data_IF_039186080861
#
_entry.id   IF_039186080861
#
_cell.length_a   1.000
_cell.length_b   1.000
_cell.length_c   1.000
_cell.angle_alpha   90.00
_cell.angle_beta   90.00
_cell.angle_gamma   90.00
#
_symmetry.space_group_name_H-M   'P 1'
#
loop_
_entity.id
_entity.type
_entity.pdbx_description
1 polymer ?
#
# COMPACT_ATOMS: atom_id res chain seq x y z
N UNK A 1 25.86 71.63 -16.18
CA UNK A 1 25.31 70.66 -16.22
C UNK A 1 25.22 69.27 -16.74
N UNK A 2 25.50 68.52 -15.80
CA UNK A 2 25.36 66.89 -15.51
C UNK A 2 24.21 66.44 -16.86
N UNK A 3 24.51 65.26 -17.49
CA UNK A 3 23.60 64.68 -18.17
C UNK A 3 24.14 63.08 -17.62
N UNK A 4 23.89 62.34 -16.86
CA UNK A 4 24.16 60.93 -16.46
C UNK A 4 23.19 60.30 -17.43
N UNK A 5 23.77 59.15 -18.09
CA UNK A 5 23.06 58.06 -18.89
C UNK A 5 23.30 56.65 -17.93
N UNK A 6 22.07 56.42 -17.92
CA UNK A 6 21.80 55.32 -16.88
C UNK A 6 21.88 53.89 -17.42
N UNK A 7 23.17 53.07 -16.50
CA UNK A 7 23.42 51.13 -16.76
C UNK A 7 22.26 50.26 -17.09
N UNK A 8 21.93 49.76 -18.01
CA UNK A 8 21.37 48.61 -17.92
C UNK A 8 21.41 47.35 -17.27
N UNK A 9 21.49 47.40 -15.79
CA UNK A 9 21.87 46.13 -15.14
C UNK A 9 20.63 46.30 -13.83
N UNK A 10 20.21 44.74 -13.88
CA UNK A 10 19.64 44.72 -12.59
C UNK A 10 18.20 44.44 -12.62
N UNK A 11 17.05 44.27 -12.68
CA UNK A 11 15.87 43.81 -11.79
C UNK A 11 15.70 42.16 -11.48
N UNK A 12 16.49 41.69 -10.44
CA UNK A 12 16.67 40.26 -9.66
C UNK A 12 15.14 40.58 -9.31
N UNK A 13 14.29 39.29 -10.45
CA UNK A 13 13.56 39.18 -9.73
C UNK A 13 13.32 37.91 -8.75
N UNK A 14 13.35 37.94 -7.76
CA UNK A 14 13.73 37.42 -6.72
C UNK A 14 12.35 36.33 -6.64
N UNK A 15 12.46 35.10 -6.37
CA UNK A 15 11.09 34.06 -6.83
C UNK A 15 10.78 34.49 -5.26
N UNK A 16 9.07 33.93 -5.68
CA UNK A 16 7.83 33.91 -4.62
C UNK A 16 8.30 33.54 -3.22
N UNK A 17 8.62 34.10 -2.18
CA UNK A 17 8.89 33.85 -0.79
C UNK A 17 8.22 32.60 -0.12
N UNK A 18 7.33 32.35 -1.00
CA UNK A 18 6.27 31.08 -0.61
C UNK A 18 6.70 29.98 -1.38
N UNK A 19 7.94 29.83 -2.42
CA UNK A 19 7.96 28.39 -2.99
C UNK A 19 9.65 28.43 -2.08
N UNK A 20 10.37 29.11 -1.86
CA UNK A 20 11.31 29.11 -1.15
C UNK A 20 11.14 28.77 -0.19
N UNK A 21 10.00 29.26 0.94
CA UNK A 21 9.64 28.97 2.22
C UNK A 21 9.27 27.22 2.04
N UNK A 22 8.71 26.85 1.37
CA UNK A 22 8.02 25.36 0.51
C UNK A 22 9.56 24.58 0.77
N UNK A 23 10.31 24.96 0.27
CA UNK A 23 11.21 24.15 -0.06
C UNK A 23 12.54 24.15 0.62
N UNK A 24 12.53 25.20 1.94
CA UNK A 24 13.40 25.51 3.12
C UNK A 24 12.69 24.36 3.91
N UNK A 25 11.13 24.11 4.11
CA UNK A 25 10.50 23.05 5.33
C UNK A 25 11.08 21.27 4.74
N UNK A 26 11.35 21.67 3.38
CA UNK A 26 11.44 20.04 2.64
C UNK A 26 12.92 19.56 3.01
N UNK A 27 13.75 20.80 3.50
CA UNK A 27 15.32 19.96 3.71
C UNK A 27 15.18 19.69 4.75
N UNK A 28 15.22 20.09 5.89
CA UNK A 28 15.31 20.06 7.38
C UNK A 28 14.51 18.12 7.31
N UNK A 29 13.52 17.84 6.60
CA UNK A 29 12.93 16.84 7.03
C UNK A 29 13.83 15.51 6.28
N UNK A 30 14.72 15.02 5.92
CA UNK A 30 15.46 14.24 5.65
C UNK A 30 15.76 12.97 7.00
N UNK A 31 15.53 13.76 8.20
CA UNK A 31 15.91 12.57 8.81
C UNK A 31 14.42 11.91 10.10
N UNK A 32 13.06 12.66 9.15
CA UNK A 32 11.90 12.23 10.07
C UNK A 32 11.00 11.71 8.76
N UNK A 33 11.58 11.19 7.45
CA UNK A 33 10.86 10.88 6.14
C UNK A 33 10.27 9.64 6.73
N UNK A 34 11.06 8.75 7.57
CA UNK A 34 10.65 7.94 7.87
C UNK A 34 9.36 7.70 8.95
N UNK A 35 9.45 8.53 9.69
CA UNK A 35 8.18 8.77 10.66
C UNK A 35 7.28 9.41 9.68
N UNK A 36 7.25 10.10 8.48
CA UNK A 36 6.08 11.10 8.48
C UNK A 36 5.56 9.84 6.87
N UNK A 37 6.69 8.66 6.32
CA UNK A 37 5.78 8.26 5.76
C UNK A 37 4.68 7.07 5.85
N UNK A 38 5.53 7.04 7.79
CA UNK A 38 4.61 5.83 8.22
C UNK A 38 3.00 6.45 8.87
N UNK A 39 3.59 7.69 9.17
CA UNK A 39 2.20 8.40 9.72
C UNK A 39 1.32 8.26 8.53
N UNK A 40 1.76 9.22 6.87
CA UNK A 40 1.26 8.77 6.21
C UNK A 40 0.39 7.74 5.43
N UNK A 41 1.41 6.75 5.67
CA UNK A 41 1.01 4.98 5.69
C UNK A 41 -0.50 4.30 6.39
N UNK A 42 -0.19 5.06 7.54
CA UNK A 42 -1.45 5.04 8.70
C UNK A 42 -2.96 5.52 7.87
N UNK A 43 -2.58 7.10 7.86
CA UNK A 43 -3.69 7.62 7.46
C UNK A 43 -4.45 7.50 6.40
N UNK A 44 -3.57 7.11 4.88
CA UNK A 44 -4.25 6.69 4.24
C UNK A 44 -4.96 5.29 4.24
N UNK A 45 -4.53 4.28 5.39
CA UNK A 45 -5.12 3.16 5.97
C UNK A 45 -7.05 3.59 6.39
N UNK A 46 -6.77 4.52 6.90
CA UNK A 46 -7.79 4.85 7.56
C UNK A 46 -9.24 5.85 6.89
N UNK A 47 -8.44 5.85 5.55
CA UNK A 47 -9.29 6.67 4.58
C UNK A 47 -8.79 7.73 4.55
N UNK A 48 -8.40 8.65 5.33
CA UNK A 48 -7.76 9.88 5.76
C UNK A 48 -7.18 10.53 4.70
N UNK A 49 -7.31 12.26 4.70
CA UNK A 49 -7.09 13.07 3.80
C UNK A 49 -5.54 13.94 4.64
N UNK A 50 -4.57 14.19 4.04
CA UNK A 50 -3.65 14.91 4.79
C UNK A 50 -3.40 16.04 3.68
N UNK A 51 -2.72 16.14 2.24
CA UNK A 51 -2.45 17.13 1.04
C UNK A 51 -3.72 17.04 0.07
N UNK A 52 -4.08 18.19 -0.58
CA UNK A 52 -5.20 17.44 -1.63
C UNK A 52 -5.10 16.63 -2.48
N UNK A 53 -3.66 16.21 -2.66
CA UNK A 53 -3.00 15.31 -3.41
C UNK A 53 -3.38 14.12 -3.39
N UNK A 54 -4.11 13.93 -1.97
CA UNK A 54 -4.63 12.33 -1.79
C UNK A 54 -6.02 12.00 -2.06
N UNK A 55 -6.80 12.97 -2.50
CA UNK A 55 -7.88 12.92 -2.96
C UNK A 55 -7.83 12.33 -4.47
N UNK A 56 -6.57 13.16 -5.66
CA UNK A 56 -6.56 12.84 -6.64
C UNK A 56 -5.70 10.96 -7.03
N UNK A 57 -4.99 10.91 -5.60
CA UNK A 57 -4.62 9.61 -5.58
C UNK A 57 -5.62 8.42 -5.52
N UNK A 58 -6.11 9.01 -4.26
CA UNK A 58 -7.84 8.19 -4.28
C UNK A 58 -8.61 7.97 -5.45
N UNK A 59 -8.97 9.35 -6.70
CA UNK A 59 -9.46 9.26 -7.64
C UNK A 59 -8.60 8.23 -9.06
N UNK A 60 -7.71 8.11 -8.43
CA UNK A 60 -7.05 7.50 -9.80
C UNK A 60 -6.88 5.88 -9.43
N UNK A 61 -6.64 5.86 -8.20
CA UNK A 61 -6.72 4.35 -7.74
C UNK A 61 -8.48 3.80 -8.03
N UNK A 62 -9.49 4.13 -7.93
CA UNK A 62 -11.20 4.34 -7.66
C UNK A 62 -11.64 4.12 -9.86
N UNK A 63 -10.70 5.44 -10.67
CA UNK A 63 -10.82 4.87 -12.07
C UNK A 63 -10.30 4.07 -12.23
N UNK A 64 -8.83 3.96 -12.05
CA UNK A 64 -7.76 3.29 -13.27
C UNK A 64 -7.27 2.36 -12.67
N UNK A 65 -7.44 2.44 -11.17
CA UNK A 65 -6.33 0.86 -10.29
C UNK A 65 -5.01 1.74 -10.22
N UNK A 66 -4.59 2.75 -10.33
CA UNK A 66 -3.41 3.24 -10.19
C UNK A 66 -3.14 3.27 -8.57
N UNK A 67 -1.90 2.58 -8.24
CA UNK A 67 -1.88 2.63 -6.81
C UNK A 67 -1.56 4.29 -6.21
N UNK A 68 -2.00 3.85 -4.93
CA UNK A 68 -1.77 5.85 -4.05
C UNK A 68 -0.57 6.15 -3.87
N UNK A 69 0.59 5.06 -3.30
CA UNK A 69 1.83 5.83 -3.06
C UNK A 69 2.26 6.10 -4.92
N UNK A 70 1.85 5.16 -5.67
CA UNK A 70 2.53 5.92 -7.13
C UNK A 70 2.27 7.23 -7.61
N UNK A 71 0.98 7.59 -7.44
CA UNK A 71 0.02 8.46 -7.76
C UNK A 71 0.93 9.86 -6.83
N UNK A 72 0.98 9.73 -5.79
CA UNK A 72 1.78 10.64 -4.70
C UNK A 72 2.98 11.08 -5.04
N UNK A 73 3.94 9.99 -5.17
CA UNK A 73 5.00 9.86 -6.14
C UNK A 73 5.21 10.45 -7.21
N UNK A 74 4.84 10.43 -8.16
CA UNK A 74 4.15 10.84 -9.60
C UNK A 74 3.96 12.49 -9.37
N UNK A 75 3.07 13.02 -8.54
CA UNK A 75 2.98 13.88 -8.70
C UNK A 75 4.19 14.64 -7.51
N UNK A 76 4.69 14.35 -6.50
CA UNK A 76 5.88 14.81 -5.53
C UNK A 76 7.04 15.44 -7.09
N UNK A 77 7.35 13.91 -7.84
CA UNK A 77 8.23 14.08 -8.81
C UNK A 77 7.96 15.06 -9.79
N UNK A 78 6.96 15.39 -9.92
CA UNK A 78 6.68 16.86 -11.03
C UNK A 78 6.94 18.04 -9.78
N UNK A 79 6.44 18.13 -8.63
CA UNK A 79 6.42 19.50 -8.11
C UNK A 79 8.52 19.59 -7.73
N UNK A 80 8.95 18.19 -8.04
CA UNK A 80 10.82 18.74 -7.81
C UNK A 80 11.04 19.03 -8.72
N UNK A 81 10.69 18.54 -10.39
CA UNK A 81 10.96 19.11 -11.84
C UNK A 81 11.16 20.79 -11.59
N UNK A 82 9.87 21.01 -11.41
CA UNK A 82 9.87 22.59 -11.54
C UNK A 82 10.02 23.32 -10.01
N UNK A 83 10.68 23.14 -9.11
CA UNK A 83 11.49 23.39 -8.03
C UNK A 83 13.13 23.61 -8.60
N UNK A 84 13.07 22.55 -9.54
CA UNK A 84 14.66 22.67 -10.25
C UNK A 84 15.15 23.94 -10.42
N UNK A 85 14.22 25.03 -10.95
CA UNK A 85 14.42 26.57 -11.16
C UNK A 85 15.45 27.03 -10.42
N UNK A 86 14.54 26.44 -9.04
CA UNK A 86 15.12 27.95 -8.05
C UNK A 86 16.14 26.61 -6.98
N UNK A 87 15.86 25.48 -6.89
CA UNK A 87 16.81 24.87 -6.03
C UNK A 87 17.70 24.40 -6.83
N UNK A 88 19.33 24.02 -5.57
CA UNK A 88 20.43 23.89 -5.87
C UNK A 88 20.56 22.27 -6.24
N UNK A 89 20.56 21.71 -6.95
CA UNK A 89 21.29 20.24 -7.62
C UNK A 89 21.07 19.60 -6.10
N UNK A 90 21.89 19.75 -5.19
CA UNK A 90 22.20 19.27 -3.81
C UNK A 90 21.35 18.59 -2.84
N UNK A 91 20.31 19.69 -3.12
CA UNK A 91 19.06 19.88 -2.17
C UNK A 91 18.20 18.69 -2.67
N UNK A 92 17.87 19.34 -4.27
CA UNK A 92 17.01 18.61 -5.19
C UNK A 92 17.16 16.65 -5.51
N UNK A 93 18.48 16.21 -5.31
CA UNK A 93 18.82 14.94 -4.65
C UNK A 93 18.12 14.43 -3.45
N UNK A 94 18.69 15.39 -2.20
CA UNK A 94 18.18 14.51 -0.67
C UNK A 94 16.68 14.63 -0.79
N UNK A 95 15.98 15.60 -1.60
CA UNK A 95 14.45 15.46 -1.68
C UNK A 95 14.11 14.18 -2.58
N UNK A 96 14.79 14.06 -3.58
CA UNK A 96 14.42 12.73 -4.18
C UNK A 96 14.69 11.41 -3.83
N UNK A 97 15.57 11.46 -2.37
CA UNK A 97 15.51 10.40 -1.50
C UNK A 97 14.59 10.15 -1.24
N UNK A 98 14.32 10.93 0.03
CA UNK A 98 13.16 11.40 0.75
C UNK A 98 11.51 11.03 0.05
N UNK A 99 11.61 11.40 -1.12
CA UNK A 99 10.40 11.14 -1.93
C UNK A 99 9.83 9.80 -2.16
N UNK A 100 10.81 8.99 -2.68
CA UNK A 100 11.21 7.36 -2.69
C UNK A 100 11.04 6.95 -2.06
N UNK A 101 11.82 7.11 -0.08
CA UNK A 101 11.53 6.48 0.77
C UNK A 101 10.12 6.17 1.28
N UNK A 102 9.79 7.33 1.04
CA UNK A 102 8.17 7.78 1.19
C UNK A 102 7.24 7.06 1.20
N UNK A 103 7.57 7.09 -0.47
CA UNK A 103 6.39 6.43 -1.70
C UNK A 103 6.24 4.60 -1.43
N UNK A 104 7.90 4.06 -0.86
CA UNK A 104 8.33 2.71 -0.69
C UNK A 104 7.62 2.18 1.20
N UNK A 105 8.16 3.34 1.97
CA UNK A 105 7.06 3.18 3.67
C UNK A 105 5.69 3.35 2.96
N UNK A 106 4.77 3.94 2.21
CA UNK A 106 3.42 3.85 2.22
C UNK A 106 2.63 2.61 1.48
N UNK A 107 3.70 2.30 0.12
CA UNK A 107 3.42 1.14 -0.42
C UNK A 107 3.20 0.16 0.76
N UNK A 108 4.47 -0.60 1.70
CA UNK A 108 4.55 -0.98 2.52
C UNK A 108 3.90 -1.44 3.71
N UNK A 109 3.17 0.05 4.18
CA UNK A 109 2.01 0.01 5.00
C UNK A 109 0.84 -0.19 4.68
N UNK A 110 0.62 0.26 3.72
CA UNK A 110 -0.74 -0.10 2.53
C UNK A 110 -1.05 -1.61 2.08
N UNK A 111 -0.06 -2.41 1.48
CA UNK A 111 0.29 -4.16 1.48
C UNK A 111 0.17 -4.83 2.62
N UNK A 112 1.08 -3.89 3.20
CA UNK A 112 1.49 -5.20 5.00
C UNK A 112 0.25 -5.27 5.56
N UNK A 113 -0.57 -4.71 5.38
CA UNK A 113 -1.89 -4.23 6.28
C UNK A 113 -3.42 -4.78 5.70
N UNK A 114 -3.37 -4.79 4.27
CA UNK A 114 -4.33 -5.85 3.40
C UNK A 114 -4.54 -6.96 2.70
N UNK A 115 -3.06 -7.27 2.63
CA UNK A 115 -3.18 -9.01 2.11
C UNK A 115 -4.31 -10.03 2.86
N UNK A 116 -4.99 -10.58 1.62
CA UNK A 116 -6.02 -11.55 1.68
C UNK A 116 -5.28 -12.81 1.21
N UNK A 117 -5.44 -14.22 1.73
CA UNK A 117 -4.78 -15.11 1.26
C UNK A 117 -5.89 -16.29 0.96
N UNK A 118 -5.10 -16.98 -0.09
CA UNK A 118 -5.84 -18.59 -0.45
C UNK A 118 -5.50 -19.42 0.17
N UNK A 119 -6.06 -19.74 0.91
CA UNK A 119 -5.97 -20.78 1.84
C UNK A 119 -6.62 -22.33 1.18
N UNK A 120 -5.61 -23.33 1.21
CA UNK A 120 -5.89 -24.72 0.26
C UNK A 120 -5.61 -25.52 0.95
N UNK A 121 -6.72 -26.47 1.47
CA UNK A 121 -6.41 -26.93 2.75
C UNK A 121 -6.97 -28.60 2.43
N UNK A 122 -6.21 -29.82 2.15
CA UNK A 122 -6.08 -30.85 1.54
C UNK A 122 -5.88 -31.63 3.38
N UNK A 123 -6.71 -32.45 3.64
CA UNK A 123 -7.33 -33.13 5.18
C UNK A 123 -8.24 -34.39 4.70
N UNK A 124 -8.01 -35.63 5.52
CA UNK A 124 -8.84 -36.70 5.87
C UNK A 124 -9.93 -36.53 6.37
N UNK A 125 -9.95 -34.58 6.64
CA UNK A 125 -11.44 -34.46 7.84
C UNK A 125 -11.78 -33.66 7.34
N UNK A 126 -12.80 -32.68 6.07
CA UNK A 126 -12.76 -31.58 5.68
C UNK A 126 -14.05 -31.04 6.38
N UNK A 127 -15.14 -32.05 6.58
CA UNK A 127 -16.06 -31.79 7.11
C UNK A 127 -15.89 -31.09 8.72
N UNK A 128 -15.13 -31.46 9.66
CA UNK A 128 -14.34 -30.62 10.60
C UNK A 128 -14.01 -29.89 10.77
N UNK A 129 -12.57 -30.27 9.98
CA UNK A 129 -12.05 -29.16 10.15
C UNK A 129 -12.69 -27.31 9.06
N UNK A 130 -13.75 -27.60 8.14
CA UNK A 130 -14.71 -26.92 7.55
C UNK A 130 -15.49 -25.78 8.51
N UNK A 131 -16.13 -26.97 9.28
CA UNK A 131 -16.77 -26.26 10.68
C UNK A 131 -16.21 -25.87 11.54
N UNK A 132 -15.38 -25.84 11.95
CA UNK A 132 -14.20 -24.85 13.01
C UNK A 132 -13.57 -23.79 12.61
N UNK A 133 -13.51 -23.63 10.86
CA UNK A 133 -13.26 -22.62 10.32
C UNK A 133 -14.31 -21.91 9.85
N UNK A 134 -15.71 -22.11 9.82
CA UNK A 134 -16.57 -21.16 10.12
C UNK A 134 -17.27 -20.99 11.29
N UNK A 135 -17.31 -21.41 12.45
CA UNK A 135 -17.52 -21.14 13.81
C UNK A 135 -16.34 -20.24 14.56
N UNK A 136 -14.81 -20.97 14.49
CA UNK A 136 -14.14 -20.23 14.75
C UNK A 136 -13.44 -18.62 13.83
N UNK A 137 -13.06 -18.83 12.59
CA UNK A 137 -12.87 -17.50 12.09
C UNK A 137 -13.94 -16.69 11.23
N UNK A 138 -14.81 -17.51 11.42
CA UNK A 138 -16.31 -16.57 11.01
C UNK A 138 -15.76 -16.21 9.54
N UNK A 139 -15.27 -17.20 8.85
CA UNK A 139 -14.86 -17.19 7.45
C UNK A 139 -15.79 -18.40 6.37
N UNK A 140 -16.10 -17.63 5.08
CA UNK A 140 -16.85 -19.18 4.46
C UNK A 140 -15.73 -19.87 3.97
N UNK A 141 -16.44 -20.88 3.56
CA UNK A 141 -15.60 -22.17 2.73
C UNK A 141 -16.08 -22.56 1.46
N UNK A 142 -15.12 -23.41 0.80
CA UNK A 142 -15.93 -23.72 -0.75
C UNK A 142 -15.29 -25.41 -0.41
N UNK A 143 -16.06 -26.45 -0.77
CA UNK A 143 -15.09 -27.67 -0.77
C UNK A 143 -15.52 -27.75 -1.93
N UNK A 144 -14.20 -28.05 -2.45
CA UNK A 144 -13.60 -28.47 -4.03
C UNK A 144 -13.38 -30.08 -4.17
N UNK A 145 -13.78 -30.30 -4.97
CA UNK A 145 -13.73 -32.53 -5.37
C UNK A 145 -12.42 -32.35 -6.10
N UNK A 146 -11.07 -33.10 -5.53
CA UNK A 146 -10.10 -32.95 -5.77
C UNK A 146 -10.26 -34.71 -6.53
N UNK A 147 -8.74 -35.08 -6.80
CA UNK A 147 -8.76 -36.31 -7.16
C UNK A 147 -7.12 -36.45 -6.75
N UNK A 148 -6.86 -37.47 -5.67
CA UNK A 148 -5.01 -37.02 -5.35
C UNK A 148 -4.43 -38.17 -6.16
N UNK A 149 -3.22 -37.58 -7.29
CA UNK A 149 -2.52 -37.85 -8.54
C UNK A 149 -1.76 -39.07 -7.58
N UNK A 150 -1.24 -39.35 -6.55
CA UNK A 150 -0.58 -40.65 -5.91
C UNK A 150 -1.58 -41.87 -5.74
N UNK A 151 -2.83 -41.36 -5.31
CA UNK A 151 -3.64 -42.35 -4.56
C UNK A 151 -5.06 -43.24 -5.11
N UNK A 152 -4.80 -42.49 -6.19
CA UNK A 152 -6.53 -42.15 -7.13
C UNK A 152 -7.56 -42.25 -6.10
N UNK A 153 -8.02 -41.95 -5.20
CA UNK A 153 -8.91 -41.17 -4.41
C UNK A 153 -9.43 -39.84 -4.47
N UNK A 154 -10.77 -40.12 -4.59
CA UNK A 154 -11.41 -38.72 -4.35
C UNK A 154 -11.40 -38.13 -2.95
N UNK A 155 -10.86 -36.78 -2.80
CA UNK A 155 -10.85 -36.35 -2.03
C UNK A 155 -11.09 -34.61 -2.04
N UNK A 156 -11.80 -34.20 -1.23
CA UNK A 156 -12.36 -32.79 -0.87
C UNK A 156 -11.35 -32.28 -0.12
N UNK A 157 -11.42 -31.03 -1.09
CA UNK A 157 -10.31 -29.93 -0.09
C UNK A 157 -10.99 -28.85 -0.33
N UNK A 158 -10.78 -28.15 1.01
CA UNK A 158 -11.30 -26.92 1.13
C UNK A 158 -10.77 -25.44 0.83
N UNK A 159 -11.12 -24.74 0.35
CA UNK A 159 -10.66 -23.03 -0.16
C UNK A 159 -11.73 -22.92 0.49
N UNK A 160 -10.32 -21.45 1.13
CA UNK A 160 -10.93 -20.46 2.08
C UNK A 160 -10.07 -19.23 1.71
N UNK A 161 -11.09 -17.91 1.98
CA UNK A 161 -10.09 -16.59 1.96
C UNK A 161 -9.82 -16.35 3.22
N UNK A 162 -8.56 -16.11 3.86
CA UNK A 162 -8.21 -15.09 5.15
C UNK A 162 -7.46 -14.24 5.32
N UNK A 163 -7.60 -13.65 5.89
CA UNK A 163 -6.37 -12.21 5.97
C UNK A 163 -5.27 -12.76 6.64
N UNK A 164 -3.94 -11.98 6.60
CA UNK A 164 -3.33 -12.56 6.78
C UNK A 164 -3.08 -12.66 8.19
N UNK A 165 -3.52 -11.86 9.14
CA UNK A 165 -3.41 -11.95 10.57
C UNK A 165 -4.45 -13.23 11.17
N UNK A 166 -4.88 -13.88 10.48
CA UNK A 166 -6.08 -15.01 10.59
C UNK A 166 -5.00 -16.45 10.34
N UNK A 167 -4.12 -16.36 9.60
CA UNK A 167 -3.64 -17.14 8.90
C UNK A 167 -2.75 -18.55 10.23
N UNK A 168 -2.00 -17.60 11.48
CA UNK A 168 -1.66 -18.08 12.76
C UNK A 168 -2.94 -18.83 13.16
N UNK A 169 -3.71 -18.07 13.17
CA UNK A 169 -5.29 -19.25 13.77
C UNK A 169 -5.39 -20.22 12.96
N UNK A 170 -5.55 -20.20 11.87
CA UNK A 170 -5.72 -20.97 10.45
C UNK A 170 -4.97 -22.36 10.72
N UNK A 171 -3.55 -22.10 10.67
CA UNK A 171 -2.47 -23.14 10.79
C UNK A 171 -2.76 -23.91 12.73
N UNK A 172 -2.86 -23.23 13.45
CA UNK A 172 -3.21 -24.40 14.86
C UNK A 172 -4.91 -24.57 14.97
N UNK A 173 -5.70 -24.24 13.94
CA UNK A 173 -7.02 -24.88 14.23
C UNK A 173 -6.92 -26.19 13.38
N UNK A 174 -6.37 -26.15 12.28
CA UNK A 174 -5.94 -27.48 11.21
C UNK A 174 -5.05 -28.49 11.54
N UNK A 175 -4.11 -27.96 12.53
CA UNK A 175 -2.89 -28.73 13.58
C UNK A 175 -3.30 -29.27 14.28
N UNK A 176 -4.59 -29.27 15.04
CA UNK A 176 -5.25 -29.76 16.06
C UNK A 176 -6.29 -30.35 15.66
N UNK A 177 -6.90 -30.27 14.99
CA UNK A 177 -7.79 -31.52 14.51
C UNK A 177 -7.18 -32.60 13.86
N UNK A 178 -6.40 -32.53 12.33
CA UNK A 178 -5.79 -33.40 11.74
C UNK A 178 -4.17 -32.70 11.44
N UNK A 179 -3.36 -33.23 12.10
CA UNK A 179 -1.79 -33.26 12.27
C UNK A 179 -1.13 -33.14 10.97
N UNK A 180 -2.16 -34.44 10.27
CA UNK A 180 -1.23 -35.06 9.11
C UNK A 180 -1.80 -34.19 7.53
N UNK A 181 -2.95 -33.44 7.67
CA UNK A 181 -3.08 -32.47 7.07
C UNK A 181 -2.26 -31.06 6.10
N UNK A 182 -2.37 -31.14 5.46
CA UNK A 182 -1.47 -29.94 4.66
C UNK A 182 -2.13 -28.64 4.36
N UNK A 183 -1.73 -27.52 4.47
CA UNK A 183 -2.45 -26.11 3.85
C UNK A 183 -1.58 -25.32 2.92
N UNK A 184 -1.42 -24.97 1.60
CA UNK A 184 -0.95 -24.54 1.19
C UNK A 184 -1.60 -22.78 1.19
N UNK A 185 -0.97 -22.07 0.70
CA UNK A 185 -1.05 -20.78 0.81
C UNK A 185 -1.09 -19.98 -0.37
N UNK A 186 -1.85 -19.03 -1.12
CA UNK A 186 -1.44 -18.21 -2.17
C UNK A 186 -2.31 -16.83 -2.22
N UNK A 187 -1.20 -15.84 -2.30
CA UNK A 187 -1.16 -14.69 -2.22
C UNK A 187 -2.27 -14.08 -3.89
N UNK A 188 -3.33 -13.12 -2.65
CA UNK A 188 -4.71 -12.82 -3.71
C UNK A 188 -4.73 -11.16 -3.30
N UNK A 189 -4.63 -10.59 -4.92
CA UNK A 189 -4.31 -9.47 -5.36
C UNK A 189 -5.50 -8.46 -4.72
N UNK A 190 -5.96 -9.05 -4.99
CA UNK A 190 -7.94 -8.29 -4.99
C UNK A 190 -8.97 -9.53 -4.54
N UNK A 191 -9.93 -9.08 -3.56
CA UNK A 191 -10.82 -9.83 -3.27
C UNK A 191 -12.23 -8.96 -3.19
N UNK A 192 -13.26 -9.59 -3.86
CA UNK A 192 -14.37 -8.83 -4.07
C UNK A 192 -15.60 -9.53 -3.18
N UNK A 193 -15.91 -8.76 -2.49
CA UNK A 193 -17.13 -9.37 -1.77
C UNK A 193 -17.57 -9.71 -0.50
N UNK A 194 -18.31 -10.30 0.13
CA UNK A 194 -18.19 -11.47 1.32
C UNK A 194 -17.51 -11.06 2.11
N UNK A 195 -17.28 -10.21 2.93
CA UNK A 195 -16.71 -9.72 4.10
C UNK A 195 -15.08 -9.19 3.96
N UNK A 196 -14.85 -9.20 3.09
CA UNK A 196 -13.46 -8.50 2.34
C UNK A 196 -13.38 -7.69 1.79
N UNK A 197 -14.23 -7.05 1.39
CA UNK A 197 -14.62 -5.80 0.59
C UNK A 197 -15.96 -5.25 1.16
N UNK A 198 -16.12 -4.19 1.99
CA UNK A 198 -17.27 -3.42 1.92
C UNK A 198 -17.43 -2.29 0.71
N UNK A 199 -18.15 -3.17 -0.20
CA UNK A 199 -18.50 -2.44 -1.28
C UNK A 199 -19.80 -1.37 -0.45
N UNK A 200 -19.81 -0.21 -0.17
CA UNK A 200 -20.59 0.79 -0.07
C UNK A 200 -21.13 1.13 -1.77
N UNK A 201 -21.86 1.52 -1.96
CA UNK A 201 -21.90 1.44 -3.57
C UNK A 201 -21.65 0.97 -4.73
#
# INVERSE_FOLDING_TARGET
>A
MKASSPNPRKSKLSPPKKAVSAAKSSQEAAEPADKAGLGFGIVFRFEGMTEGTDIIARLLLKHYGIGIAKTIFAIDCIVLLLSLIYLDLNRAMYTLVAIVVGAKVIDFVLEGASGARAAFIVTAKPIQIGNEIMTELLRGITFLEGRGGYKGKHSEVIYCIVSRKEIIKLKKLVHRVDPAAFVSFSDVREVVGNGFAKHDQ
#
